data_IF_060360586188
#
_entry.id   IF_060360586188
#
_cell.length_a   1.000
_cell.length_b   1.000
_cell.length_c   1.000
_cell.angle_alpha   90.00
_cell.angle_beta   90.00
_cell.angle_gamma   90.00
#
_symmetry.space_group_name_H-M   'P 1'
#
loop_
_entity.id
_entity.type
_entity.pdbx_description
1 polymer ?
#
# COMPACT_ATOMS: atom_id res chain seq x y z
N UNK A 1 -25.09 -3.64 -12.55
CA UNK A 1 -24.02 -5.09 -12.34
C UNK A 1 -22.88 -4.49 -12.72
N UNK A 2 -21.51 -4.21 -11.90
CA UNK A 2 -20.14 -4.09 -12.28
C UNK A 2 -19.64 -5.52 -13.00
N UNK A 3 -19.04 -5.13 -14.01
CA UNK A 3 -18.42 -5.97 -14.83
C UNK A 3 -16.83 -6.76 -14.21
N UNK A 4 -16.50 -7.76 -13.23
CA UNK A 4 -15.64 -8.09 -13.24
C UNK A 4 -14.49 -7.67 -14.50
N UNK A 5 -13.49 -7.42 -13.59
CA UNK A 5 -12.11 -6.92 -14.42
C UNK A 5 -11.02 -8.45 -15.01
N UNK A 6 -10.83 -8.49 -16.19
CA UNK A 6 -10.29 -9.61 -16.78
C UNK A 6 -8.82 -10.09 -15.57
N UNK A 7 -8.74 -9.13 -15.02
CA UNK A 7 -7.68 -9.28 -13.78
C UNK A 7 -7.97 -9.42 -12.36
N UNK A 8 -9.55 -9.65 -12.35
CA UNK A 8 -9.47 -9.94 -10.92
C UNK A 8 -9.08 -11.22 -10.23
N UNK A 9 -8.77 -12.47 -10.73
CA UNK A 9 -7.47 -12.81 -10.57
C UNK A 9 -6.09 -12.57 -10.04
N UNK A 10 -5.52 -11.57 -10.62
CA UNK A 10 -4.69 -11.08 -9.51
C UNK A 10 -4.86 -10.57 -8.16
N UNK A 11 -5.81 -9.93 -7.64
CA UNK A 11 -6.35 -9.73 -6.03
C UNK A 11 -5.50 -10.34 -5.53
N UNK A 12 -6.11 -11.95 -5.12
CA UNK A 12 -5.31 -12.55 -4.60
C UNK A 12 -4.09 -12.98 -4.29
N UNK A 13 -3.12 -12.33 -5.49
CA UNK A 13 -1.67 -12.58 -5.34
C UNK A 13 -0.82 -10.97 -5.11
N UNK A 14 -1.07 -10.29 -5.38
CA UNK A 14 -1.19 -8.78 -4.56
C UNK A 14 -1.53 -8.90 -3.67
N UNK A 15 -2.69 -9.37 -2.32
CA UNK A 15 -2.70 -9.78 -1.56
C UNK A 15 -1.78 -10.45 -0.50
N UNK A 16 -1.53 -11.15 -1.38
CA UNK A 16 -0.60 -12.46 -0.74
C UNK A 16 1.03 -11.55 -1.07
N UNK A 17 1.40 -11.28 -1.88
CA UNK A 17 2.48 -10.42 -2.17
C UNK A 17 2.81 -8.99 -1.18
N UNK A 18 1.67 -8.65 -0.79
CA UNK A 18 1.76 -7.42 -0.09
C UNK A 18 1.95 -8.15 1.77
N UNK A 19 1.27 -8.96 1.46
CA UNK A 19 1.91 -10.04 3.35
C UNK A 19 3.03 -10.11 3.10
N UNK A 20 4.00 -10.57 2.20
CA UNK A 20 5.07 -10.89 2.28
C UNK A 20 6.09 -10.12 2.43
N UNK A 21 5.61 -8.88 1.72
CA UNK A 21 6.27 -7.48 2.04
C UNK A 21 6.70 -6.94 3.47
N UNK A 22 5.42 -7.25 4.05
CA UNK A 22 4.72 -6.82 5.51
C UNK A 22 5.77 -6.93 6.41
N UNK A 23 5.99 -8.29 6.21
CA UNK A 23 6.56 -9.56 6.97
C UNK A 23 7.88 -8.99 6.85
N UNK A 24 8.48 -9.11 5.86
CA UNK A 24 9.66 -8.66 5.56
C UNK A 24 10.33 -7.23 6.25
N UNK A 25 9.41 -6.24 5.93
CA UNK A 25 9.54 -4.81 6.76
C UNK A 25 9.55 -4.42 7.97
N UNK A 26 8.88 -5.61 8.59
CA UNK A 26 8.46 -5.46 9.61
C UNK A 26 9.67 -5.96 10.31
N UNK A 27 10.47 -6.72 10.46
CA UNK A 27 11.44 -7.15 11.31
C UNK A 27 12.79 -6.63 11.14
N UNK A 28 13.41 -6.96 12.36
CA UNK A 28 14.65 -6.20 12.71
C UNK A 28 14.91 -4.82 13.76
N UNK A 29 16.15 -4.64 13.77
CA UNK A 29 16.64 -3.34 14.80
C UNK A 29 16.15 -1.99 13.15
N UNK A 30 16.22 -1.07 14.04
CA UNK A 30 16.04 0.72 13.54
C UNK A 30 17.24 1.35 14.20
N UNK A 31 18.10 1.91 13.66
CA UNK A 31 18.20 2.27 12.27
C UNK A 31 18.78 1.58 11.48
N UNK A 32 19.64 1.07 11.61
CA UNK A 32 20.90 0.52 10.25
C UNK A 32 19.92 0.02 9.14
N UNK A 33 18.79 -0.25 9.48
CA UNK A 33 17.91 -1.06 8.20
C UNK A 33 16.71 0.42 7.62
N UNK A 34 16.41 1.01 7.60
CA UNK A 34 14.88 2.13 7.88
C UNK A 34 14.80 2.15 6.36
N UNK A 35 15.93 2.82 4.97
CA UNK A 35 15.58 2.98 4.36
C UNK A 35 14.80 1.05 3.31
N UNK A 36 15.64 0.16 3.63
CA UNK A 36 15.19 -1.03 2.57
C UNK A 36 13.66 -1.39 3.58
N UNK A 37 13.59 -1.39 4.44
CA UNK A 37 12.42 -2.09 5.45
C UNK A 37 11.52 -1.25 5.38
N UNK A 38 11.56 -0.10 4.91
CA UNK A 38 10.49 1.32 4.35
C UNK A 38 10.35 0.64 3.02
N UNK A 39 10.60 0.99 2.33
CA UNK A 39 10.78 0.32 0.92
C UNK A 39 9.78 -0.83 0.78
N UNK A 40 9.98 -1.82 1.73
CA UNK A 40 9.18 -3.09 1.64
C UNK A 40 7.96 -3.05 2.15
N UNK A 41 7.71 -2.10 3.23
CA UNK A 41 6.44 -1.55 3.56
C UNK A 41 5.58 -0.81 2.67
N UNK A 42 6.06 -0.10 1.94
CA UNK A 42 5.84 0.62 0.61
C UNK A 42 5.41 -0.46 -0.18
N UNK A 43 5.98 -1.26 -0.52
CA UNK A 43 5.36 -2.15 -1.54
C UNK A 43 4.36 -2.54 -0.77
N UNK A 44 3.99 -3.39 0.09
CA UNK A 44 2.59 -3.81 0.93
C UNK A 44 1.95 -3.10 0.58
N UNK A 45 1.70 -1.39 0.84
CA UNK A 45 0.85 -0.99 0.99
C UNK A 45 0.24 -0.53 -0.72
N UNK A 46 1.48 -0.22 -1.31
CA UNK A 46 0.75 -0.15 -3.13
C UNK A 46 0.30 -1.30 -3.70
N UNK A 47 0.67 -2.95 -3.24
CA UNK A 47 -0.27 -3.82 -3.69
C UNK A 47 -1.55 -4.02 -3.07
N UNK A 48 -1.31 -3.51 -1.90
CA UNK A 48 -2.56 -3.97 -1.17
C UNK A 48 -3.71 -3.09 -1.62
N UNK A 49 -3.49 -1.43 -2.06
CA UNK A 49 -4.22 -0.63 -2.86
C UNK A 49 -4.38 -0.93 -4.40
N UNK A 50 -3.53 -1.46 -4.99
CA UNK A 50 -3.33 -1.79 -6.04
C UNK A 50 -4.77 -3.78 -6.56
N UNK A 51 -4.64 -4.05 -5.31
CA UNK A 51 -5.51 -5.20 -4.96
C UNK A 51 -7.18 -4.77 -5.19
N UNK A 52 -7.11 -4.09 -4.07
CA UNK A 52 -8.50 -2.88 -3.92
C UNK A 52 -9.09 -2.19 -5.12
N UNK A 53 -8.40 -1.96 -5.99
CA UNK A 53 -8.82 -0.97 -7.11
C UNK A 53 -8.87 -1.89 -8.14
N UNK A 54 -8.41 -2.97 -8.00
CA UNK A 54 -8.55 -4.12 -9.12
C UNK A 54 -10.29 -4.95 -8.94
N UNK A 55 -10.29 -5.41 -7.46
CA UNK A 55 -11.21 -5.65 -6.91
C UNK A 55 -12.54 -4.60 -8.03
N UNK A 56 -11.87 -3.42 -7.55
CA UNK A 56 -13.40 -2.56 -7.75
C UNK A 56 -13.63 -2.19 -9.04
N UNK A 57 -12.68 -2.96 -10.21
CA UNK A 57 -13.31 -3.13 -11.29
C UNK A 57 -11.63 -2.32 -12.58
N UNK A 58 -10.78 -2.43 -11.86
CA UNK A 58 -9.28 -1.60 -12.41
C UNK A 58 -9.33 -2.93 -12.92
N UNK A 59 -8.19 -2.40 -13.68
CA UNK A 59 -7.15 -3.43 -14.94
C UNK A 59 -5.50 -2.92 -13.98
N UNK A 60 -4.51 -4.34 -14.21
CA UNK A 60 -3.60 -4.00 -13.79
C UNK A 60 -2.64 -2.76 -14.32
N UNK A 61 -3.05 -2.65 -15.73
CA UNK A 61 -2.81 -1.45 -16.80
C UNK A 61 -2.84 -0.04 -16.35
N UNK A 62 -4.00 0.31 -15.68
CA UNK A 62 -4.56 1.38 -15.21
C UNK A 62 -3.80 1.06 -14.35
N UNK A 63 -3.69 0.11 -13.01
CA UNK A 63 -2.49 0.21 -11.53
C UNK A 63 -0.96 0.76 -12.28
N UNK A 64 -1.00 0.42 -13.10
CA UNK A 64 0.69 0.65 -13.87
C UNK A 64 1.04 2.19 -14.43
N UNK A 65 -0.36 2.37 -14.78
CA UNK A 65 -0.37 3.61 -15.33
C UNK A 65 -0.46 5.17 -14.48
N UNK A 66 -1.36 5.10 -13.58
CA UNK A 66 -2.22 5.70 -13.23
C UNK A 66 -1.91 5.65 -11.39
N UNK A 67 -1.50 4.76 -10.57
CA UNK A 67 -1.00 4.75 -9.59
C UNK A 67 0.56 4.76 -9.44
N UNK A 68 1.18 3.68 -10.24
CA UNK A 68 2.55 2.98 -10.13
C UNK A 68 3.06 3.07 -8.60
N UNK A 69 4.07 4.16 -8.45
CA UNK A 69 4.29 3.97 -7.13
C UNK A 69 3.93 5.30 -6.06
N UNK A 70 2.98 5.71 -6.56
CA UNK A 70 1.95 6.78 -5.65
C UNK A 70 1.42 6.23 -4.62
N UNK A 71 1.35 6.10 -3.51
CA UNK A 71 0.78 5.68 -2.64
C UNK A 71 0.14 6.41 -2.56
N UNK A 72 -0.28 7.75 -2.30
CA UNK A 72 -1.50 9.04 -1.80
C UNK A 72 -2.31 8.81 -3.15
N UNK A 73 -2.09 8.82 -4.33
CA UNK A 73 -2.80 8.52 -5.40
C UNK A 73 -3.99 7.00 -5.50
N UNK A 74 -3.23 6.18 -5.16
CA UNK A 74 -3.57 4.56 -4.70
C UNK A 74 -4.47 4.98 -3.92
N UNK A 75 -4.39 5.45 -2.53
CA UNK A 75 -4.95 5.66 -1.61
C UNK A 75 -6.35 6.45 -1.51
N UNK A 76 -5.65 7.43 -2.20
CA UNK A 76 -7.34 8.75 -2.54
C UNK A 76 -8.49 7.50 -3.58
N UNK A 77 -7.77 7.36 -4.67
CA UNK A 77 -8.85 6.36 -5.42
C UNK A 77 -9.35 5.25 -4.62
N UNK A 78 -8.51 4.21 -3.85
CA UNK A 78 -9.56 3.41 -3.22
C UNK A 78 -10.43 3.47 -2.21
N UNK A 79 -10.07 4.73 -1.62
CA UNK A 79 -10.86 5.58 -0.74
C UNK A 79 -12.35 6.43 -1.29
N UNK A 80 -12.06 7.02 -2.69
CA UNK A 80 -13.11 7.60 -3.38
C UNK A 80 -14.08 6.36 -4.08
N UNK A 81 -13.55 4.64 -4.38
CA UNK A 81 -14.10 3.73 -4.58
C UNK A 81 -14.72 2.81 -3.21
N UNK A 82 -14.92 3.53 -2.37
CA UNK A 82 -15.15 3.17 -0.93
C UNK A 82 -14.82 2.44 -0.40
N UNK A 83 -12.76 2.18 0.01
CA UNK A 83 -12.46 1.84 1.12
C UNK A 83 -12.57 2.47 2.47
N UNK A 84 -12.53 1.77 3.55
CA UNK A 84 -12.77 2.52 4.63
C UNK A 84 -11.34 2.22 5.50
N UNK A 85 -10.94 2.65 5.66
CA UNK A 85 -9.45 3.37 6.30
C UNK A 85 -9.37 3.23 8.24
N UNK A 86 -9.32 2.14 8.67
CA UNK A 86 -9.89 2.40 10.11
C UNK A 86 -8.39 2.88 10.87
N UNK A 87 -7.35 2.91 10.34
CA UNK A 87 -5.93 3.63 10.87
C UNK A 87 -5.66 4.90 10.74
N UNK A 88 -6.26 6.03 11.92
CA UNK A 88 -6.68 7.14 11.73
C UNK A 88 -5.03 7.76 11.12
N UNK A 89 -3.81 7.24 11.26
CA UNK A 89 -2.07 7.68 10.91
C UNK A 89 -1.88 7.21 9.24
N UNK A 90 -3.04 6.20 8.35
CA UNK A 90 -2.87 5.99 7.21
C UNK A 90 -2.60 7.08 6.64
N UNK A 91 -3.30 8.45 6.69
CA UNK A 91 -3.66 9.62 5.37
C UNK A 91 -2.06 10.20 6.15
N UNK A 92 -1.31 10.75 6.90
CA UNK A 92 -0.43 11.24 7.36
C UNK A 92 0.79 10.50 6.96
N UNK A 93 0.77 9.04 7.45
CA UNK A 93 2.15 8.09 6.82
C UNK A 93 2.48 8.02 5.85
N UNK A 94 1.53 7.78 4.93
CA UNK A 94 1.27 7.18 3.09
C UNK A 94 1.35 8.62 2.66
N UNK A 95 1.50 10.10 3.27
CA UNK A 95 1.28 11.26 2.33
C UNK A 95 3.39 11.52 2.69
N UNK A 96 3.72 10.95 3.91
CA UNK A 96 5.47 11.67 4.36
C UNK A 96 5.96 10.09 3.68
N UNK A 97 5.42 9.38 2.76
CA UNK A 97 6.20 8.30 2.11
C UNK A 97 5.95 8.49 0.79
N UNK A 98 4.92 8.45 0.46
CA UNK A 98 4.55 8.38 -1.26
C UNK A 98 6.12 9.26 -2.15
N UNK A 99 5.86 10.52 -1.90
CA UNK A 99 7.05 11.21 -3.04
C UNK A 99 7.93 10.86 -2.71
N UNK A 100 8.87 10.25 -1.63
CA UNK A 100 10.06 9.50 -1.79
C UNK A 100 10.08 8.16 -2.56
N UNK A 101 8.91 7.57 -1.97
CA UNK A 101 8.90 6.52 -2.43
C UNK A 101 8.50 6.11 -3.99
N UNK A 102 8.16 7.20 -4.26
CA UNK A 102 8.09 7.85 -6.00
C UNK A 102 9.12 8.08 -6.82
N UNK A 103 9.96 8.13 -6.35
CA UNK A 103 11.48 8.60 -6.75
C UNK A 103 11.89 8.04 -6.08
N UNK A 104 12.00 6.72 -5.67
CA UNK A 104 13.24 6.26 -5.71
C UNK A 104 14.20 6.85 -4.12
N UNK A 105 13.47 7.62 -3.83
CA UNK A 105 14.74 8.37 -2.39
C UNK A 105 14.41 8.30 -1.17
N UNK A 106 14.03 6.98 -0.74
CA UNK A 106 13.93 6.38 0.48
C UNK A 106 15.30 6.29 1.55
N UNK A 107 16.32 6.25 0.59
CA UNK A 107 17.82 6.11 1.14
C UNK A 107 18.28 7.50 1.78
N UNK A 108 17.93 8.93 0.99
CA UNK A 108 17.92 9.92 1.50
C UNK A 108 16.84 10.30 2.72
N UNK A 109 15.31 9.85 2.81
CA UNK A 109 14.05 10.23 3.54
C UNK A 109 15.28 9.50 4.89
N UNK A 110 15.60 8.78 4.70
CA UNK A 110 16.67 8.03 5.87
C UNK A 110 17.19 8.74 6.97
N UNK A 111 17.67 9.86 6.30
CA UNK A 111 18.53 10.95 6.70
C UNK A 111 17.86 11.86 7.74
N UNK A 112 16.57 11.98 7.26
CA UNK A 112 15.48 13.22 7.91
C UNK A 112 14.80 12.88 9.28
N UNK A 113 15.63 14.06 9.94
CA UNK A 113 14.60 13.86 11.40
C UNK A 113 13.79 13.46 11.44
N UNK A 114 12.59 14.07 10.95
CA UNK A 114 11.20 13.73 10.93
C UNK A 114 10.52 12.62 9.93
N UNK A 115 11.23 11.69 9.31
CA UNK A 115 10.56 10.38 8.88
C UNK A 115 10.17 9.88 9.86
N UNK A 116 8.79 9.06 9.30
CA UNK A 116 8.21 8.25 9.78
C UNK A 116 8.57 7.08 10.57
N UNK A 117 8.47 6.37 11.93
CA UNK A 117 9.38 5.21 12.54
C UNK A 117 8.58 3.98 11.29
N UNK A 118 9.55 3.29 11.31
CA UNK A 118 9.06 1.67 10.68
C UNK A 118 8.52 0.91 11.72
N UNK A 119 7.84 1.27 12.95
CA UNK A 119 6.91 0.83 13.48
C UNK A 119 5.37 1.12 13.56
N UNK A 120 5.39 2.71 12.88
CA UNK A 120 4.02 3.23 12.96
C UNK A 120 4.14 2.91 11.25
N UNK A 121 4.83 2.78 10.34
CA UNK A 121 4.28 2.43 8.94
C UNK A 121 4.28 0.84 8.86
N UNK A 122 4.60 0.12 9.44
CA UNK A 122 4.14 -1.63 9.82
C UNK A 122 3.12 -1.93 10.23
N UNK A 123 2.56 -0.78 11.23
CA UNK A 123 1.24 -0.59 11.91
C UNK A 123 0.27 -0.54 10.48
N UNK A 124 0.76 1.00 10.00
CA UNK A 124 -0.10 1.31 8.26
C UNK A 124 -0.54 0.30 7.53
N UNK A 125 0.58 -0.35 7.06
CA UNK A 125 0.56 -1.43 6.16
C UNK A 125 -0.47 -2.80 6.53
N UNK A 126 -0.14 -2.88 8.10
CA UNK A 126 -1.13 -4.11 8.42
C UNK A 126 -2.57 -3.24 8.57
N UNK A 127 -2.61 -2.55 8.99
CA UNK A 127 -4.24 -2.33 8.66
C UNK A 127 -4.95 -1.99 7.01
N UNK A 128 -3.99 -1.28 6.57
CA UNK A 128 -4.41 -1.10 5.75
C UNK A 128 -4.21 -2.05 4.29
N UNK A 129 -3.54 -3.14 4.77
CA UNK A 129 -3.41 -4.67 4.50
C UNK A 129 -4.79 -5.02 4.07
N UNK A 130 -5.54 -4.89 5.89
CA UNK A 130 -6.60 -5.78 6.15
C UNK A 130 -7.89 -5.44 5.86
N UNK A 131 -8.06 -4.03 6.10
CA UNK A 131 -9.22 -2.85 5.17
C UNK A 131 -8.97 -3.29 3.40
N UNK A 132 -7.76 -3.53 2.68
CA UNK A 132 -8.13 -3.80 1.60
C UNK A 132 -8.30 -5.00 0.94
N UNK A 133 -8.44 -6.26 1.95
CA UNK A 133 -8.68 -7.62 2.11
C UNK A 133 -10.25 -7.76 2.21
N UNK A 134 -11.01 -6.64 3.33
CA UNK A 134 -12.08 -6.80 3.85
C UNK A 134 -12.80 -6.48 2.96
N UNK A 135 -12.43 -5.24 1.53
CA UNK A 135 -13.18 -4.38 1.01
C UNK A 135 -12.62 -5.78 -0.37
N UNK A 136 -12.26 -6.12 -0.68
CA UNK A 136 -12.08 -7.00 -2.00
C UNK A 136 -12.85 -8.49 -1.40
N UNK A 137 -12.73 -8.39 -0.37
CA UNK A 137 -14.16 -9.59 -0.37
C UNK A 137 -15.88 -9.42 -0.12
N UNK A 138 -15.84 -7.99 -0.14
CA UNK A 138 -17.25 -7.24 -0.26
C UNK A 138 -17.29 -6.98 -1.65
N UNK A 139 -16.81 -6.75 -2.75
CA UNK A 139 -16.48 -6.54 -3.94
C UNK A 139 -17.07 -7.83 -4.57
N UNK A 140 -16.39 -8.75 -3.71
CA UNK A 140 -16.55 -10.22 -4.49
C UNK A 140 -17.83 -11.11 -4.78
N UNK A 141 -18.73 -10.66 -3.02
CA UNK A 141 -19.98 -11.19 -3.00
C UNK A 141 -20.68 -10.51 -3.69
#
# INVERSE_FOLDING_TARGET
MRQRSADAHLVPVFLENAQGFLRAGSEGPEPEAWAPRAQMLCCAIELALKAALIANGWTDDQNRREIRHDLMRGLKAATGAGLKVRNDRTQAVVAALSPRYARHELDDMAKDAGRPSLVDCAAVARDLLDDCRAFADVVEA
#
